data_IF_781273411186
#
_entry.id   IF_781273411186
#
_cell.length_a   1.000
_cell.length_b   1.000
_cell.length_c   1.000
_cell.angle_alpha   90.00
_cell.angle_beta   90.00
_cell.angle_gamma   90.00
#
_symmetry.space_group_name_H-M   'P 1'
#
loop_
_entity.id
_entity.type
_entity.pdbx_description
1 polymer ?
#
# COMPACT_ATOMS: atom_id res chain seq x y z
N UNK A 1 15.61 -10.76 -9.91
CA UNK A 1 14.96 -10.65 -9.20
C UNK A 1 14.29 -8.95 -9.05
N UNK A 2 13.68 -8.33 -8.60
CA UNK A 2 13.42 -7.22 -9.08
C UNK A 2 14.14 -6.43 -8.53
N UNK A 3 14.33 -5.27 -9.14
CA UNK A 3 15.83 -4.27 -8.56
C UNK A 3 14.92 -2.61 -8.29
N UNK A 4 14.22 -2.60 -8.56
CA UNK A 4 13.11 -1.77 -7.83
C UNK A 4 11.76 -2.00 -7.77
N UNK A 5 11.19 -1.76 -6.65
CA UNK A 5 9.82 -2.07 -6.18
C UNK A 5 9.34 -0.58 -5.96
N UNK A 6 7.88 -0.38 -6.53
CA UNK A 6 7.10 0.67 -6.39
C UNK A 6 6.37 0.30 -5.38
N UNK A 7 5.74 0.97 -4.42
CA UNK A 7 4.74 0.33 -3.31
C UNK A 7 3.62 1.94 -3.50
N UNK A 8 2.31 1.79 -4.17
CA UNK A 8 1.52 2.18 -4.01
C UNK A 8 0.40 2.14 -2.59
N UNK A 9 0.14 3.16 -2.03
CA UNK A 9 -0.43 3.42 -0.84
C UNK A 9 -1.63 4.12 -1.12
N UNK A 10 -2.45 4.04 -0.17
CA UNK A 10 -3.70 4.97 0.28
C UNK A 10 -4.85 4.40 0.78
N UNK A 11 -5.99 5.08 1.27
CA UNK A 11 -7.04 4.69 2.04
C UNK A 11 -8.07 4.14 0.88
N UNK A 12 -9.08 3.75 1.16
CA UNK A 12 -10.10 3.31 0.40
C UNK A 12 -10.98 4.49 -0.67
N UNK A 13 -11.18 4.30 -2.01
CA UNK A 13 -11.99 5.14 -2.73
C UNK A 13 -10.92 6.16 -3.05
N UNK A 14 -9.46 6.24 -2.84
CA UNK A 14 -9.23 7.12 -3.62
C UNK A 14 -8.21 7.27 -4.86
N UNK A 15 -8.72 5.88 -5.65
CA UNK A 15 -8.55 6.16 -7.10
C UNK A 15 -6.79 5.19 -7.17
N UNK A 16 -6.33 4.45 -6.62
CA UNK A 16 -5.56 3.97 -6.84
C UNK A 16 -5.47 2.52 -8.08
N UNK A 17 -6.69 2.35 -8.23
CA UNK A 17 -6.57 1.04 -9.52
C UNK A 17 -6.72 1.87 -10.51
N UNK A 18 -7.33 3.08 -11.00
CA UNK A 18 -6.94 4.20 -12.12
C UNK A 18 -5.95 4.47 -12.07
N UNK A 19 -5.00 5.09 -11.08
CA UNK A 19 -3.70 5.43 -11.27
C UNK A 19 -2.68 4.25 -11.57
N UNK A 20 -2.87 2.92 -11.13
CA UNK A 20 -2.45 1.53 -11.85
C UNK A 20 -2.27 1.61 -12.99
N UNK A 21 -4.03 1.31 -13.17
CA UNK A 21 -4.21 1.38 -14.71
C UNK A 21 -3.67 2.34 -15.89
N UNK A 22 -3.48 3.77 -15.01
CA UNK A 22 -2.40 4.75 -16.05
C UNK A 22 -1.47 4.28 -16.08
N UNK A 23 -0.69 3.59 -14.85
CA UNK A 23 0.66 3.39 -15.20
C UNK A 23 1.35 2.18 -16.05
N UNK A 24 0.10 1.58 -16.01
CA UNK A 24 0.26 0.09 -17.30
C UNK A 24 0.48 0.67 -18.69
N UNK A 25 -0.18 1.62 -18.71
CA UNK A 25 -0.52 2.12 -20.41
C UNK A 25 1.14 3.13 -20.52
N UNK A 26 1.63 2.88 -19.21
CA UNK A 26 3.33 4.03 -19.71
C UNK A 26 4.24 3.44 -20.15
N UNK A 27 5.27 4.05 -20.71
CA UNK A 27 6.35 3.40 -20.73
C UNK A 27 7.44 4.07 -20.08
N UNK A 28 8.20 3.74 -19.76
CA UNK A 28 9.24 4.20 -19.12
C UNK A 28 10.23 5.16 -19.71
N UNK A 29 11.23 6.17 -18.94
CA UNK A 29 12.02 6.98 -19.79
C UNK A 29 13.27 6.29 -20.32
N UNK A 30 13.55 6.07 -21.58
CA UNK A 30 14.70 5.95 -22.11
C UNK A 30 16.00 5.86 -21.38
N UNK A 31 16.13 7.01 -20.18
CA UNK A 31 16.86 7.11 -19.29
C UNK A 31 17.31 6.05 -18.34
N UNK A 32 16.51 5.33 -18.22
CA UNK A 32 16.18 3.89 -16.94
C UNK A 32 17.48 3.14 -17.94
N UNK A 33 18.20 2.72 -16.70
CA UNK A 33 19.03 1.47 -17.52
C UNK A 33 18.56 0.17 -18.38
N UNK A 34 18.85 0.05 -19.17
CA UNK A 34 18.45 -1.43 -20.34
C UNK A 34 17.97 -2.40 -19.36
N UNK A 35 19.16 -2.69 -18.42
CA UNK A 35 18.97 -3.68 -17.71
C UNK A 35 18.00 -4.09 -16.81
N UNK A 36 17.33 -2.75 -16.28
CA UNK A 36 16.47 -2.74 -15.35
C UNK A 36 14.91 -2.61 -16.18
N UNK A 37 14.98 -2.43 -17.15
CA UNK A 37 13.61 -2.50 -17.77
C UNK A 37 13.69 -2.78 -19.52
N UNK A 38 12.85 -3.90 -20.09
CA UNK A 38 12.70 -4.09 -20.88
C UNK A 38 11.96 -2.41 -21.76
N UNK A 39 12.39 -1.75 -22.58
CA UNK A 39 12.05 -0.53 -22.97
C UNK A 39 10.12 -0.96 -23.08
N UNK A 40 9.46 -0.31 -21.72
CA UNK A 40 7.81 -0.49 -22.14
C UNK A 40 7.11 -1.42 -20.84
N UNK A 41 7.99 -1.64 -20.58
CA UNK A 41 7.37 -3.13 -19.52
C UNK A 41 7.28 -2.72 -18.34
N UNK A 42 6.43 -2.28 -17.36
CA UNK A 42 5.94 -2.18 -15.87
C UNK A 42 5.39 -3.27 -15.49
N UNK A 43 5.74 -4.32 -15.04
CA UNK A 43 5.46 -5.58 -13.89
C UNK A 43 4.52 -4.54 -12.84
N UNK A 44 2.91 -5.37 -12.59
CA UNK A 44 2.24 -4.49 -12.06
C UNK A 44 1.08 -5.74 -10.98
N UNK A 45 1.73 -5.54 -9.77
CA UNK A 45 0.61 -6.15 -8.71
C UNK A 45 -0.42 -5.50 -8.24
N UNK A 46 -1.48 -5.96 -8.54
CA UNK A 46 -2.71 -5.49 -7.99
C UNK A 46 -2.97 -5.66 -7.25
N UNK A 47 -3.45 -5.25 -5.87
CA UNK A 47 -4.70 -5.61 -4.78
C UNK A 47 -4.67 -7.02 -5.12
N UNK A 48 -4.41 -8.48 -4.21
CA UNK A 48 -4.63 -9.84 -4.19
C UNK A 48 -5.97 -10.21 -4.40
N UNK A 49 -5.87 -11.15 -5.09
CA UNK A 49 -7.53 -11.58 -4.57
C UNK A 49 -7.73 -12.79 -3.95
N UNK A 50 -6.56 -13.35 -3.17
CA UNK A 50 -6.41 -13.69 -2.25
C UNK A 50 -6.77 -13.31 -0.64
N UNK A 51 -6.38 -11.27 -0.69
CA UNK A 51 -6.87 -11.20 0.53
C UNK A 51 -8.25 -10.15 0.11
N UNK A 52 -8.71 -10.32 -0.83
CA UNK A 52 -9.91 -9.92 -1.02
C UNK A 52 -10.87 -10.50 -0.58
N UNK A 53 -10.74 -12.41 -0.89
CA UNK A 53 -11.34 -13.22 -0.85
C UNK A 53 -11.69 -13.69 0.74
N UNK A 54 -10.73 -13.39 1.42
CA UNK A 54 -9.96 -13.68 2.86
C UNK A 54 -10.67 -12.43 3.60
N UNK A 55 -11.30 -11.34 3.11
CA UNK A 55 -11.91 -9.99 3.62
C UNK A 55 -13.34 -10.26 3.68
N UNK A 56 -13.55 -11.17 2.36
CA UNK A 56 -15.06 -11.37 2.10
C UNK A 56 -15.37 -12.26 2.97
N UNK A 57 -15.25 -13.60 2.77
CA UNK A 57 -15.57 -14.66 3.32
C UNK A 57 -15.29 -15.03 4.78
N UNK A 58 -14.22 -14.47 5.17
CA UNK A 58 -14.23 -14.59 6.73
C UNK A 58 -14.14 -13.47 7.73
N UNK A 59 -13.36 -12.15 7.32
CA UNK A 59 -13.04 -11.01 7.99
C UNK A 59 -14.61 -10.20 8.09
N UNK A 60 -15.42 -9.64 7.18
CA UNK A 60 -16.37 -8.84 7.54
C UNK A 60 -17.82 -10.43 7.61
N UNK A 61 -17.99 -11.67 7.65
CA UNK A 61 -18.84 -12.44 8.67
C UNK A 61 -18.68 -12.66 9.93
N UNK A 62 -17.09 -12.61 10.23
CA UNK A 62 -16.91 -12.61 11.88
C UNK A 62 -17.20 -11.05 12.21
N UNK A 63 -16.83 -10.44 11.69
CA UNK A 63 -16.97 -9.21 12.40
C UNK A 63 -18.59 -8.89 12.55
N UNK A 64 -19.58 -9.20 11.65
CA UNK A 64 -21.19 -9.11 11.66
C UNK A 64 -21.40 -10.05 12.84
N UNK A 65 -20.54 -11.23 13.40
CA UNK A 65 -20.90 -12.09 14.48
C UNK A 65 -20.21 -11.88 15.89
N UNK A 66 -19.67 -10.61 15.60
CA UNK A 66 -18.62 -10.05 16.75
C UNK A 66 -17.14 -11.04 16.80
N UNK A 67 -16.97 -12.33 16.09
CA UNK A 67 -16.02 -12.82 16.72
C UNK A 67 -14.51 -12.43 16.22
N UNK A 68 -13.98 -12.15 17.42
CA UNK A 68 -12.87 -11.37 17.40
C UNK A 68 -11.70 -12.22 16.98
N UNK A 69 -11.61 -13.91 17.13
CA UNK A 69 -10.46 -14.63 16.91
C UNK A 69 -10.69 -14.99 15.92
N UNK A 70 -12.07 -15.01 15.13
CA UNK A 70 -12.05 -15.27 13.75
C UNK A 70 -11.37 -13.64 12.97
N UNK A 71 -11.31 -12.60 13.36
CA UNK A 71 -11.53 -11.20 12.47
C UNK A 71 -9.70 -11.37 12.95
N UNK A 72 -9.17 -11.68 14.02
CA UNK A 72 -7.57 -11.87 14.01
C UNK A 72 -7.09 -12.59 12.97
N UNK A 73 -7.97 -13.59 12.80
CA UNK A 73 -6.83 -15.00 12.18
C UNK A 73 -7.21 -14.60 10.80
N UNK A 74 -8.07 -13.93 10.17
CA UNK A 74 -8.16 -13.06 9.33
C UNK A 74 -7.59 -12.03 9.00
N UNK A 75 -7.11 -11.11 9.53
CA UNK A 75 -5.99 -10.42 9.65
C UNK A 75 -4.47 -10.75 9.78
N UNK A 76 -4.77 -11.90 9.99
CA UNK A 76 -2.48 -12.92 10.08
C UNK A 76 -2.81 -13.03 8.45
N UNK A 77 -3.76 -13.87 8.04
CA UNK A 77 -3.68 -14.13 6.69
C UNK A 77 -3.77 -13.27 5.90
N UNK A 78 -4.41 -11.91 6.01
CA UNK A 78 -4.31 -11.00 4.95
C UNK A 78 -2.99 -10.51 4.82
N UNK A 79 -2.34 -10.22 5.76
CA UNK A 79 -0.66 -10.23 6.24
C UNK A 79 0.10 -10.95 5.33
N UNK A 80 0.07 -12.75 5.76
CA UNK A 80 0.82 -13.40 4.81
C UNK A 80 0.41 -13.27 3.37
N UNK A 81 -0.97 -13.23 2.86
CA UNK A 81 -1.03 -13.27 1.31
C UNK A 81 -0.28 -12.27 0.45
N UNK A 82 -0.26 -10.87 1.75
CA UNK A 82 0.41 -9.38 0.98
C UNK A 82 1.59 -9.51 1.20
N UNK A 83 2.85 -9.96 2.17
CA UNK A 83 3.74 -10.42 1.82
C UNK A 83 4.24 -11.75 1.28
N UNK A 84 3.14 -12.44 0.47
CA UNK A 84 3.35 -13.39 -0.64
C UNK A 84 3.72 -12.51 -1.81
N UNK A 85 2.55 -11.96 -1.95
CA UNK A 85 2.23 -11.00 -2.84
C UNK A 85 4.09 -10.13 -3.29
N UNK A 86 4.45 -9.76 -2.25
CA UNK A 86 5.24 -8.96 -2.48
C UNK A 86 7.03 -9.68 -2.86
N UNK A 87 6.76 -11.10 -1.79
CA UNK A 87 7.79 -12.46 -2.54
C UNK A 87 7.66 -12.66 -3.51
N UNK A 88 6.56 -12.47 -4.54
CA UNK A 88 6.46 -13.00 -5.81
C UNK A 88 6.69 -12.13 -6.80
N UNK A 89 6.43 -10.57 -6.20
CA UNK A 89 7.03 -9.16 -7.45
C UNK A 89 8.35 -8.75 -7.21
N UNK A 90 9.00 -9.60 -6.20
CA UNK A 90 10.28 -9.18 -6.06
C UNK A 90 11.07 -10.56 -6.82
N UNK A 91 10.77 -11.68 -7.59
CA UNK A 91 11.54 -12.18 -8.35
C UNK A 91 11.14 -12.03 -9.81
N UNK A 92 10.34 -10.72 -10.41
CA UNK A 92 10.36 -10.74 -11.07
C UNK A 92 11.29 -9.75 -11.56
N UNK A 93 11.40 -9.03 -12.72
CA UNK A 93 13.03 -8.67 -13.55
C UNK A 93 12.73 -7.05 -14.06
N UNK A 94 13.46 -6.13 -13.73
CA UNK A 94 12.94 -5.01 -13.32
C UNK A 94 12.41 -4.20 -12.37
N UNK A 95 11.35 -2.96 -12.82
CA UNK A 95 10.29 -2.58 -12.15
C UNK A 95 9.13 -2.74 -11.93
N UNK A 96 8.96 -3.40 -10.41
CA UNK A 96 7.84 -3.82 -10.26
C UNK A 96 6.77 -2.68 -9.44
N UNK A 97 5.84 -2.43 -9.83
CA UNK A 97 4.24 -1.75 -8.76
C UNK A 97 3.69 -2.99 -8.30
N UNK A 98 3.41 -2.36 -6.84
CA UNK A 98 2.82 -3.34 -6.07
C UNK A 98 1.86 -2.04 -5.27
N UNK A 99 0.45 -2.63 -5.81
CA UNK A 99 -0.82 -2.42 -5.00
C UNK A 99 -0.75 -2.18 -3.56
N UNK A 100 -0.76 -1.63 -2.63
CA UNK A 100 -0.45 -1.79 -0.88
C UNK A 100 0.52 -2.38 -0.43
N UNK A 101 1.38 -2.14 0.58
CA UNK A 101 2.72 -2.94 1.15
C UNK A 101 2.17 -3.05 2.40
N UNK A 102 2.87 -4.43 3.33
CA UNK A 102 2.70 -4.69 4.49
C UNK A 102 2.23 -3.68 5.37
N UNK A 103 3.17 -2.28 5.54
CA UNK A 103 3.48 -1.21 6.24
C UNK A 103 1.71 -0.93 6.38
N UNK A 104 1.18 -0.88 5.54
CA UNK A 104 -0.78 -0.11 5.69
C UNK A 104 -1.48 -1.44 6.48
N UNK A 105 -1.10 -2.96 6.19
CA UNK A 105 -1.78 -3.64 6.88
C UNK A 105 -1.26 -3.23 8.36
N UNK A 106 0.07 -3.42 9.17
CA UNK A 106 0.31 -3.22 10.28
C UNK A 106 0.08 -1.94 10.92
N UNK A 107 0.49 -0.97 10.42
CA UNK A 107 0.41 0.68 10.59
C UNK A 107 -1.05 1.41 10.68
N UNK A 108 -1.56 0.58 9.48
CA UNK A 108 -2.77 1.61 9.04
C UNK A 108 -4.50 0.57 9.70
N UNK A 109 -4.68 -0.40 8.72
CA UNK A 109 -6.20 -1.66 8.68
C UNK A 109 -6.30 -1.87 10.56
N UNK A 110 -4.60 -2.82 10.97
CA UNK A 110 -4.87 -3.35 12.17
C UNK A 110 -4.83 -2.24 13.50
N UNK A 111 -4.14 -1.47 12.94
CA UNK A 111 -4.10 -0.73 14.07
C UNK A 111 -5.25 0.20 14.72
N UNK A 112 -6.09 0.53 13.05
CA UNK A 112 -7.75 1.02 13.39
C UNK A 112 -8.59 -0.19 13.88
N UNK A 113 -8.25 -1.19 13.49
CA UNK A 113 -9.56 -2.55 14.21
C UNK A 113 -8.77 -2.42 15.37
N UNK A 114 -8.03 -2.44 15.86
CA UNK A 114 -7.60 -3.08 17.24
C UNK A 114 -8.05 -1.60 17.94
N UNK A 115 -8.19 -0.24 17.79
CA UNK A 115 -8.22 0.92 17.98
C UNK A 115 -9.90 0.91 18.30
N UNK A 116 -10.37 0.60 17.48
CA UNK A 116 -11.97 0.32 17.36
C UNK A 116 -12.75 -0.83 18.00
N UNK A 117 -11.47 -1.44 18.61
CA UNK A 117 -12.25 -2.63 19.75
C UNK A 117 -12.44 -4.00 19.30
N UNK A 118 -12.53 -4.10 17.71
CA UNK A 118 -12.45 -5.43 17.10
C UNK A 118 -12.09 -6.61 17.57
N UNK A 119 -11.33 -6.45 18.49
CA UNK A 119 -10.33 -7.74 18.83
C UNK A 119 -10.81 -7.51 20.92
N UNK A 120 -11.92 -6.95 21.05
CA UNK A 120 -12.11 -6.51 22.45
C UNK A 120 -11.66 -5.08 22.93
N UNK A 121 -11.46 -4.70 24.27
CA UNK A 121 -11.12 -3.39 25.02
C UNK A 121 -9.74 -3.52 24.40
N UNK A 122 -9.08 -2.70 23.74
CA UNK A 122 -7.59 -2.47 23.42
C UNK A 122 -6.99 -2.77 25.04
N UNK A 123 -7.52 -2.13 26.00
CA UNK A 123 -6.88 -2.22 27.64
C UNK A 123 -6.83 -3.32 28.22
N UNK A 124 -7.48 -4.13 27.54
CA UNK A 124 -7.97 -6.29 27.80
C UNK A 124 -6.69 -6.89 27.30
N UNK A 125 -6.28 -8.13 28.38
CA UNK A 125 -5.33 -8.25 28.57
C UNK A 125 -5.55 -9.25 26.56
N UNK A 126 -6.29 -9.99 26.35
CA UNK A 126 -6.54 -10.54 25.47
C UNK A 126 -5.99 -9.46 24.33
N UNK A 127 -6.66 -8.30 23.92
CA UNK A 127 -6.88 -7.24 23.23
C UNK A 127 -5.37 -7.03 22.70
N UNK A 128 -4.21 -6.99 24.02
CA UNK A 128 -2.97 -6.42 24.30
C UNK A 128 -2.24 -7.60 24.00
N UNK A 129 -2.92 -9.59 24.17
CA UNK A 129 -1.82 -10.32 23.17
C UNK A 129 -2.28 -10.57 21.48
N UNK A 130 -3.77 -10.46 21.28
CA UNK A 130 -3.32 -9.66 19.65
C UNK A 130 -2.79 -8.84 19.29
N UNK A 131 -2.52 -7.86 19.48
CA UNK A 131 -1.20 -7.12 19.20
C UNK A 131 0.08 -6.87 19.12
N UNK A 132 0.12 -7.34 20.65
CA UNK A 132 1.07 -8.61 20.54
C UNK A 132 1.91 -9.43 19.01
N UNK A 133 1.00 -10.21 19.06
CA UNK A 133 0.94 -11.60 18.46
C UNK A 133 1.32 -10.90 16.60
N UNK A 134 0.59 -10.35 16.54
CA UNK A 134 0.47 -9.49 15.23
C UNK A 134 1.60 -8.65 14.82
N UNK A 135 2.17 -7.96 16.08
CA UNK A 135 3.61 -7.22 15.78
C UNK A 135 4.42 -7.90 15.49
N UNK A 136 4.59 -9.14 16.48
CA UNK A 136 5.55 -10.36 16.05
C UNK A 136 5.85 -10.29 14.58
N UNK A 137 4.19 -11.03 14.22
CA UNK A 137 4.60 -11.45 13.20
C UNK A 137 4.90 -10.55 11.54
N UNK A 138 4.49 -9.81 11.85
CA UNK A 138 4.73 -8.85 11.02
C UNK A 138 5.78 -8.26 10.92
N UNK A 139 6.74 -8.34 12.08
CA UNK A 139 8.06 -8.04 12.20
C UNK A 139 8.98 -9.12 11.69
N UNK A 140 8.57 -10.24 11.59
CA UNK A 140 9.62 -12.00 11.19
C UNK A 140 8.96 -12.07 9.66
N UNK A 141 7.60 -11.49 9.47
CA UNK A 141 7.28 -11.58 7.71
C UNK A 141 8.05 -10.47 7.02
N UNK A 142 8.29 -9.06 7.40
CA UNK A 142 8.93 -8.06 6.97
C UNK A 142 10.57 -8.11 6.79
N UNK A 143 11.06 -8.93 7.73
CA UNK A 143 12.30 -9.01 7.20
C UNK A 143 13.02 -10.16 6.20
N UNK A 144 11.73 -11.12 5.71
CA UNK A 144 11.80 -11.53 4.48
C UNK A 144 11.76 -11.16 2.96
N UNK A 145 11.10 -9.87 3.20
CA UNK A 145 10.67 -9.01 1.75
C UNK A 145 11.62 -8.19 1.54
N UNK A 146 11.96 -8.05 0.01
CA UNK A 146 12.69 -6.83 -0.11
C UNK A 146 11.98 -5.69 0.07
N UNK A 147 13.21 -4.19 0.42
CA UNK A 147 12.32 -2.62 0.58
C UNK A 147 11.76 -1.94 -0.75
N UNK A 148 11.00 -1.55 -0.35
CA UNK A 148 10.25 -0.77 -1.13
C UNK A 148 11.30 0.40 -1.13
N UNK A 149 11.45 1.14 -3.16
CA UNK A 149 12.30 1.86 -3.33
C UNK A 149 11.68 3.11 -3.48
N UNK A 150 10.25 3.14 -3.53
CA UNK A 150 9.75 4.26 -4.41
C UNK A 150 8.69 3.87 -3.22
N UNK A 151 7.97 5.19 -2.84
CA UNK A 151 6.80 4.98 -2.00
C UNK A 151 5.59 6.11 -2.44
N UNK A 152 4.43 5.71 -3.35
CA UNK A 152 3.77 6.40 -4.29
C UNK A 152 2.51 6.48 -3.16
N UNK A 153 2.01 7.63 -2.54
CA UNK A 153 0.85 8.07 -1.67
C UNK A 153 0.12 8.93 -2.12
N UNK A 154 -1.13 7.94 -2.67
CA UNK A 154 -2.44 8.83 -3.17
C UNK A 154 -3.26 9.61 -1.79
N UNK A 155 -2.92 10.95 -1.68
CA UNK A 155 -3.54 11.47 -0.67
C UNK A 155 -5.11 12.57 -1.12
N UNK A 156 -5.61 11.70 -0.58
CA UNK A 156 -7.17 12.08 -0.78
C UNK A 156 -7.73 12.06 0.62
N UNK A 157 -8.34 13.56 0.83
CA UNK A 157 -9.48 13.69 2.11
C UNK A 157 -10.49 12.84 1.99
N UNK A 158 -11.17 12.52 3.68
CA UNK A 158 -11.72 11.54 3.86
C UNK A 158 -13.26 11.85 3.17
N UNK A 159 -13.73 12.95 2.96
CA UNK A 159 -15.20 14.16 2.13
C UNK A 159 -15.02 13.16 0.76
N UNK A 160 -14.12 13.36 0.00
CA UNK A 160 -13.48 13.22 -1.12
C UNK A 160 -13.98 11.81 -1.80
N UNK A 161 -12.82 10.88 -0.32
CA UNK A 161 -13.04 9.44 -0.75
C UNK A 161 -14.51 8.63 -0.80
N UNK A 162 -15.10 9.50 0.53
CA UNK A 162 -16.86 9.02 0.65
C UNK A 162 -17.57 9.07 -0.54
N UNK A 163 -17.45 10.36 -1.09
CA UNK A 163 -17.57 10.88 -2.21
C UNK A 163 -17.93 9.63 -3.30
N UNK A 164 -16.50 9.25 -3.72
CA UNK A 164 -16.16 8.06 -5.03
C UNK A 164 -16.67 7.10 -4.57
N UNK A 165 -17.00 6.57 -3.02
CA UNK A 165 -17.32 5.45 -2.16
C UNK A 165 -18.67 4.90 -3.00
N UNK A 166 -19.23 6.52 -2.71
CA UNK A 166 -20.78 6.04 -2.97
C UNK A 166 -21.37 6.26 -4.14
N UNK A 167 -20.62 7.12 -5.24
CA UNK A 167 -20.43 6.80 -6.54
C UNK A 167 -20.62 5.55 -7.18
N UNK A 168 -19.48 5.12 -6.63
CA UNK A 168 -19.23 3.76 -7.60
C UNK A 168 -19.79 2.98 -6.98
N UNK A 169 -20.63 2.38 -6.01
CA UNK A 169 -21.94 1.77 -5.04
C UNK A 169 -21.57 0.30 -5.06
N UNK A 170 -20.42 -0.13 -4.79
CA UNK A 170 -19.67 -1.90 -4.37
C UNK A 170 -20.73 -2.12 -2.93
N UNK A 171 -21.13 -3.01 -3.29
CA UNK A 171 -21.94 -3.77 -2.36
C UNK A 171 -21.06 -3.98 -0.94
N UNK A 172 -19.82 -4.47 -1.20
CA UNK A 172 -18.82 -4.68 0.27
C UNK A 172 -18.49 -3.61 0.45
N UNK A 173 -18.90 -2.02 0.29
CA UNK A 173 -18.42 -0.84 0.79
C UNK A 173 -19.58 -0.18 1.10
N UNK A 174 -20.68 -0.68 1.30
CA UNK A 174 -21.52 0.02 2.02
C UNK A 174 -22.30 0.39 3.45
N UNK A 175 -20.80 -0.26 4.53
CA UNK A 175 -20.91 -0.17 5.84
C UNK A 175 -19.73 1.66 6.19
N UNK A 176 -19.18 1.53 4.99
CA UNK A 176 -18.15 2.74 5.14
C UNK A 176 -18.76 4.03 5.29
N UNK A 177 -18.57 4.63 6.64
CA UNK A 177 -18.75 5.79 6.85
C UNK A 177 -17.49 6.65 7.03
N UNK A 178 -17.61 8.09 7.01
CA UNK A 178 -17.09 9.47 7.14
C UNK A 178 -15.73 9.60 8.33
N UNK A 179 -16.40 8.80 9.18
CA UNK A 179 -15.82 8.54 10.91
C UNK A 179 -14.50 7.06 10.49
N UNK A 180 -14.56 6.20 9.46
CA UNK A 180 -13.90 5.11 9.45
C UNK A 180 -12.80 5.81 8.63
N UNK A 181 -13.31 6.61 7.68
CA UNK A 181 -12.52 7.43 6.29
C UNK A 181 -11.47 8.14 7.15
N UNK A 182 -11.83 8.82 7.96
CA UNK A 182 -10.96 9.82 8.82
C UNK A 182 -10.25 9.34 9.64
N UNK A 183 -10.42 8.50 10.53
CA UNK A 183 -9.28 7.04 11.25
C UNK A 183 -8.67 6.63 10.01
N UNK A 184 -8.56 5.90 9.02
CA UNK A 184 -7.72 5.65 8.05
C UNK A 184 -6.87 6.92 7.75
N UNK A 185 -7.28 7.75 7.22
CA UNK A 185 -6.79 9.26 7.07
C UNK A 185 -5.81 9.47 7.97
N UNK A 186 -5.99 9.67 9.26
CA UNK A 186 -4.93 9.91 10.38
C UNK A 186 -4.19 9.13 10.61
N UNK A 187 -4.01 7.35 10.40
CA UNK A 187 -3.73 6.44 10.37
C UNK A 187 -2.29 6.67 9.39
N UNK A 188 -2.77 6.84 7.93
CA UNK A 188 -1.88 7.34 6.82
C UNK A 188 -0.63 8.19 6.87
N UNK A 189 -1.59 9.89 7.66
CA UNK A 189 -0.77 10.65 8.26
C UNK A 189 0.77 10.36 9.02
N UNK A 190 0.47 9.56 10.26
CA UNK A 190 1.36 8.88 10.81
C UNK A 190 1.67 7.63 9.98
N UNK A 191 1.63 7.47 9.62
CA UNK A 191 2.44 5.94 8.74
C UNK A 191 3.78 6.96 7.87
N UNK A 192 3.11 7.83 7.30
CA UNK A 192 3.78 8.58 5.91
C UNK A 192 5.34 9.50 6.98
N UNK A 193 4.13 10.21 7.79
CA UNK A 193 4.75 11.21 8.11
C UNK A 193 5.88 10.77 9.33
N UNK A 194 5.78 9.95 10.29
CA UNK A 194 6.49 9.55 11.44
C UNK A 194 6.89 8.23 11.25
N UNK A 195 6.44 7.02 10.97
CA UNK A 195 6.69 5.43 11.14
C UNK A 195 7.57 5.23 9.70
N UNK A 196 7.06 5.75 8.57
CA UNK A 196 8.29 5.55 7.58
C UNK A 196 9.61 6.35 7.67
N UNK A 197 9.49 7.33 7.73
CA UNK A 197 11.09 7.96 8.38
C UNK A 197 11.66 7.15 9.23
N UNK A 198 11.38 6.60 9.96
CA UNK A 198 12.25 6.01 11.10
C UNK A 198 12.57 4.83 10.65
N UNK A 199 11.57 3.66 9.76
CA UNK A 199 11.90 2.36 9.15
C UNK A 199 13.14 2.90 7.75
N UNK A 200 12.83 3.51 7.24
CA UNK A 200 13.44 3.60 5.38
C UNK A 200 14.71 4.69 5.40
N UNK A 201 15.84 4.02 5.72
CA UNK A 201 16.88 5.45 4.88
C UNK A 201 16.56 6.58 3.87
N UNK A 202 17.04 7.70 3.53
CA UNK A 202 16.26 8.75 3.12
C UNK A 202 15.14 8.65 2.86
N UNK A 203 14.25 7.95 3.62
CA UNK A 203 13.08 7.97 3.10
C UNK A 203 12.30 9.72 2.36
N UNK A 204 12.53 10.74 2.66
CA UNK A 204 12.40 11.80 2.04
C UNK A 204 12.33 11.40 0.44
N UNK A 205 13.50 11.36 0.19
CA UNK A 205 13.62 10.92 -1.78
C UNK A 205 12.87 9.83 -1.97
N UNK A 206 12.42 8.76 -1.48
CA UNK A 206 11.87 7.82 -2.15
C UNK A 206 10.24 8.17 -1.42
N UNK A 207 9.70 9.02 -1.20
CA UNK A 207 8.35 9.22 -0.93
C UNK A 207 7.85 10.11 -2.00
N UNK A 208 6.96 10.07 -3.07
CA UNK A 208 5.91 10.56 -3.54
C UNK A 208 4.60 10.98 -2.81
N UNK A 209 4.18 12.09 -2.68
CA UNK A 209 2.93 12.11 -2.44
C UNK A 209 1.95 13.13 -3.09
N UNK A 210 1.64 12.53 -3.56
CA UNK A 210 0.58 12.96 -4.86
C UNK A 210 -1.06 13.59 -4.26
N UNK A 211 -1.48 14.88 -4.34
CA UNK A 211 -2.49 15.10 -4.06
C UNK A 211 -3.86 14.95 -5.47
N UNK A 212 -4.42 13.62 -4.90
CA UNK A 212 -5.44 13.18 -5.69
C UNK A 212 -6.72 13.39 -5.41
N UNK A 213 -7.21 14.66 -4.72
CA UNK A 213 -8.62 15.11 -4.65
C UNK A 213 -9.15 15.53 -5.78
N UNK A 214 -8.66 15.98 -6.62
CA UNK A 214 -9.47 16.53 -8.11
C UNK A 214 -9.69 14.73 -8.88
N UNK A 215 -10.40 14.71 -9.90
CA UNK A 215 -10.30 13.95 -11.00
C UNK A 215 -8.59 14.48 -11.99
N UNK A 216 -7.96 13.20 -12.01
CA UNK A 216 -6.46 13.37 -12.29
C UNK A 216 -6.40 13.58 -14.43
N UNK A 217 -6.56 14.61 -14.41
CA UNK A 217 -6.28 14.65 -15.98
C UNK A 217 -5.21 13.74 -16.49
N UNK A 218 -5.39 13.22 -17.82
CA UNK A 218 -4.02 12.65 -18.73
C UNK A 218 -2.81 13.57 -18.74
N UNK A 219 -2.73 14.69 -18.24
CA UNK A 219 -1.43 15.75 -18.41
C UNK A 219 -0.93 15.80 -16.63
N UNK A 220 -1.89 15.61 -16.04
CA UNK A 220 -1.42 15.11 -14.70
C UNK A 220 -0.83 13.73 -14.38
N UNK A 221 -1.53 12.60 -14.86
CA UNK A 221 -1.09 11.40 -14.57
C UNK A 221 0.50 11.18 -15.52
N UNK A 222 0.70 12.05 -16.72
CA UNK A 222 1.55 12.19 -17.13
C UNK A 222 3.27 12.96 -16.40
N UNK A 223 2.54 13.95 -15.45
CA UNK A 223 3.66 15.06 -14.70
C UNK A 223 3.57 14.02 -13.74
N UNK A 224 2.75 12.97 -12.99
CA UNK A 224 2.99 12.08 -11.51
C UNK A 224 4.16 10.95 -12.06
N UNK A 225 3.91 10.63 -13.49
CA UNK A 225 4.70 9.67 -13.97
C UNK A 225 6.07 9.55 -14.51
N UNK A 226 6.97 11.04 -14.35
CA UNK A 226 8.24 12.06 -14.71
C UNK A 226 8.41 11.94 -13.26
N UNK A 227 7.56 12.34 -12.43
CA UNK A 227 8.39 12.61 -10.97
C UNK A 227 8.41 11.29 -10.69
N UNK A 228 7.41 9.85 -10.68
CA UNK A 228 8.02 8.40 -10.65
C UNK A 228 9.17 7.89 -11.10
N UNK A 229 9.69 8.26 -12.07
CA UNK A 229 11.31 7.71 -12.97
C UNK A 229 12.56 8.64 -11.96
N UNK A 230 11.65 9.96 -11.93
CA UNK A 230 13.10 10.81 -11.25
C UNK A 230 13.17 10.41 -10.13
N UNK A 231 12.24 10.08 -9.03
CA UNK A 231 12.15 8.84 -7.54
C UNK A 231 12.96 7.65 -8.07
N UNK A 232 12.72 6.92 -9.09
CA UNK A 232 13.69 5.61 -8.93
C UNK A 232 14.85 6.07 -9.57
N UNK A 233 15.64 7.07 -10.51
CA UNK A 233 16.48 7.35 -10.81
C UNK A 233 17.49 7.95 -9.70
N UNK A 234 16.83 9.09 -8.59
CA UNK A 234 17.64 8.87 -7.81
C UNK A 234 17.71 8.06 -6.04
N UNK A 235 16.95 6.86 -6.09
CA UNK A 235 16.90 5.92 -5.59
C UNK A 235 18.02 4.86 -5.92
N UNK A 236 18.00 4.61 -7.14
CA UNK A 236 19.14 3.99 -7.73
C UNK A 236 20.34 4.60 -7.98
N UNK A 237 21.08 5.68 -7.95
CA UNK A 237 22.20 6.61 -7.90
C UNK A 237 22.48 6.50 -6.60
N UNK A 238 22.01 6.53 -5.14
CA UNK A 238 22.17 6.33 -3.75
C UNK A 238 22.36 5.06 -3.67
N UNK A 239 22.42 4.23 -4.87
CA UNK A 239 22.41 2.57 -3.99
C UNK A 239 23.63 2.20 -4.81
N UNK A 240 24.69 3.53 -5.44
CA UNK A 240 25.77 3.01 -6.46
C UNK A 240 25.50 2.82 -7.97
N UNK A 241 23.99 2.97 -8.22
CA UNK A 241 24.05 2.28 -9.98
C UNK A 241 24.60 3.47 -10.75
N UNK A 242 25.44 3.75 -11.72
CA UNK A 242 25.93 4.82 -12.51
C UNK A 242 24.48 4.20 -14.01
N UNK A 243 24.66 5.20 -14.11
CA UNK A 243 23.45 5.65 -15.52
C UNK A 243 24.11 5.95 -16.71
N UNK A 244 23.48 5.62 -17.57
CA UNK A 244 24.55 5.06 -19.23
C UNK A 244 24.80 6.37 -19.59
N UNK A 245 24.62 7.51 -19.46
CA UNK A 245 24.60 8.95 -19.46
C UNK A 245 25.55 9.96 -18.60
N UNK A 246 26.12 9.19 -17.86
CA UNK A 246 26.96 10.33 -16.61
C UNK A 246 28.95 9.65 -16.31
#
# INVERSE_FOLDING_TARGET
MAEVIIGVMGGIGIGKSEFIKSMKKRRFSSQLPSMLVTPGELKVYEESKQVKDIAASVFYPALKRNDKYACFAAEIAMLSARVDQMLQASKENGIVLVERIPEENRFVFFENDYKSGIFGDPNSKIAKSFYQSYSATYQYLKNKIPPVNVFVYLDVKPEVALKRIKERGRKSERGIDLTYLKNLYSLYQRLIDEILPDMVPMYGHRLLRIDANNDMSDEDLKRFHLQIEERIIKSLQLQGWRLKNQ
#
